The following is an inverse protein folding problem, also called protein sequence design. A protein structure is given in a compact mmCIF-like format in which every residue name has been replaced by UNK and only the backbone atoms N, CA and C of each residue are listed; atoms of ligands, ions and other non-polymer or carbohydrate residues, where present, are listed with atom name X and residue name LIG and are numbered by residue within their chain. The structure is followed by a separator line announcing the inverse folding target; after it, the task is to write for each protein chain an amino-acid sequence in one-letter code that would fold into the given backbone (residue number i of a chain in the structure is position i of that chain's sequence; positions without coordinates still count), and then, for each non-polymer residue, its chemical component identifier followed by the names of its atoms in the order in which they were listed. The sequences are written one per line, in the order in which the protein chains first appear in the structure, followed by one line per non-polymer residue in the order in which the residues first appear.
data_IF_503213305045
#
_entry.id   IF_503213305045
#
_cell.length_a   1.000
_cell.length_b   1.000
_cell.length_c   1.000
_cell.angle_alpha   90.00
_cell.angle_beta   90.00
_cell.angle_gamma   90.00
#
_symmetry.space_group_name_H-M   'P 1'
#
loop_
_entity.id
_entity.type
_entity.pdbx_description
1 polymer ?
#
# COMPACT_ATOMS: atom_id res chain seq x y z
N UNK A 1 -16.92 12.11 12.65
CA UNK A 1 -17.42 11.29 10.95
C UNK A 1 -16.20 10.98 10.54
N UNK A 2 -14.73 10.78 10.13
CA UNK A 2 -13.77 9.89 9.52
C UNK A 2 -13.50 8.53 10.25
N UNK A 3 -13.76 8.71 11.53
CA UNK A 3 -13.56 7.27 12.36
C UNK A 3 -14.86 6.29 12.12
N UNK A 4 -16.11 6.83 12.10
CA UNK A 4 -17.16 6.49 11.47
C UNK A 4 -16.81 5.93 10.23
N UNK A 5 -16.71 6.12 9.42
CA UNK A 5 -16.61 6.17 7.77
C UNK A 5 -15.64 4.78 8.04
N UNK A 6 -14.70 5.28 8.48
CA UNK A 6 -13.59 3.67 8.69
C UNK A 6 -13.87 2.58 9.30
N UNK A 7 -14.58 2.78 10.57
CA UNK A 7 -15.19 1.46 10.88
C UNK A 7 -16.35 1.11 10.26
N UNK A 8 -17.13 1.73 9.21
CA UNK A 8 -17.72 0.88 8.80
C UNK A 8 -17.67 0.64 7.20
N UNK A 9 -16.20 0.91 6.93
CA UNK A 9 -15.28 0.50 5.80
C UNK A 9 -15.08 -1.15 6.45
N UNK A 10 -14.30 -0.70 7.63
CA UNK A 10 -13.83 -2.37 8.11
C UNK A 10 -14.55 -3.28 8.33
N UNK A 11 -15.79 -2.79 8.85
CA UNK A 11 -16.84 -3.90 8.93
C UNK A 11 -17.05 -4.38 7.29
N UNK A 12 -17.57 -3.77 6.44
CA UNK A 12 -17.63 -4.46 5.10
C UNK A 12 -16.60 -5.03 4.48
N UNK A 13 -15.57 -4.83 5.16
CA UNK A 13 -13.84 -5.57 4.45
C UNK A 13 -14.37 -6.58 4.98
N UNK A 14 -14.66 -7.40 6.54
CA UNK A 14 -14.92 -8.74 7.09
C UNK A 14 -15.43 -9.64 6.07
N UNK A 15 -16.43 -9.31 5.51
CA UNK A 15 -16.87 -10.44 4.43
C UNK A 15 -16.81 -10.32 3.27
N UNK A 16 -15.62 -9.35 2.64
CA UNK A 16 -15.16 -9.10 1.01
C UNK A 16 -14.27 -10.14 0.85
N UNK A 17 -14.86 -10.36 -0.47
CA UNK A 17 -13.72 -11.84 -0.52
C UNK A 17 -12.44 -11.36 -1.12
N UNK A 18 -12.15 -10.22 -2.02
CA UNK A 18 -10.87 -9.80 -2.35
C UNK A 18 -9.77 -9.28 -0.88
N UNK A 19 -10.94 -8.23 0.17
CA UNK A 19 -10.13 -8.01 1.03
C UNK A 19 -9.58 -9.01 2.22
N UNK A 20 -10.26 -10.40 2.18
CA UNK A 20 -9.99 -11.24 3.00
C UNK A 20 -8.93 -11.96 2.29
N UNK A 21 -8.89 -12.36 0.48
CA UNK A 21 -8.10 -13.01 0.07
C UNK A 21 -6.26 -12.07 0.48
N UNK A 22 -6.36 -10.59 0.03
CA UNK A 22 -5.55 -9.41 0.52
C UNK A 22 -4.90 -10.06 1.76
N UNK A 23 -5.31 -9.43 2.97
CA UNK A 23 -5.40 -9.41 3.77
C UNK A 23 -4.22 -10.55 4.43
N UNK A 24 -4.95 -12.20 3.96
CA UNK A 24 -4.57 -13.85 4.59
C UNK A 24 -3.05 -13.27 3.58
N UNK A 25 -2.93 -13.00 2.25
CA UNK A 25 -1.74 -13.22 1.80
C UNK A 25 -0.56 -11.99 2.34
N UNK A 26 -0.87 -11.11 2.41
CA UNK A 26 -0.04 -10.08 3.29
C UNK A 26 0.01 -10.68 4.79
N UNK A 27 -0.21 -11.09 5.59
CA UNK A 27 -0.28 -11.22 6.55
C UNK A 27 1.10 -12.96 6.49
N UNK A 28 0.79 -13.92 5.25
CA UNK A 28 1.55 -14.72 5.25
C UNK A 28 2.36 -14.58 4.81
N UNK A 29 2.41 -13.71 3.62
CA UNK A 29 4.11 -13.24 3.01
C UNK A 29 4.77 -12.47 4.08
N UNK A 30 4.47 -11.39 5.15
CA UNK A 30 4.90 -10.35 5.63
C UNK A 30 4.57 -10.68 7.15
N UNK A 31 4.74 -11.91 8.37
CA UNK A 31 4.01 -11.91 9.19
C UNK A 31 4.42 -10.92 10.47
N UNK A 32 5.95 -10.89 10.61
CA UNK A 32 6.46 -10.53 11.92
C UNK A 32 7.42 -8.98 11.09
N UNK A 33 6.75 -8.22 9.92
CA UNK A 33 6.92 -7.11 9.20
C UNK A 33 5.72 -6.07 8.72
N UNK A 34 6.14 -4.61 9.33
CA UNK A 34 4.88 -4.09 8.79
C UNK A 34 3.32 -4.03 7.52
N UNK A 35 4.50 -5.12 6.61
CA UNK A 35 4.06 -4.75 5.32
C UNK A 35 2.64 -6.15 5.36
N UNK A 36 2.77 -6.54 6.53
CA UNK A 36 1.62 -7.81 7.00
C UNK A 36 0.72 -6.92 7.75
N UNK A 37 0.88 -5.88 8.06
CA UNK A 37 -0.32 -5.00 9.02
C UNK A 37 -1.63 -4.45 8.14
N UNK A 38 -2.27 -4.41 8.84
CA UNK A 38 -3.56 -3.62 8.17
C UNK A 38 -3.91 -2.16 7.57
N UNK A 39 -3.22 -2.06 6.53
CA UNK A 39 -3.19 -0.42 6.42
C UNK A 39 -3.81 0.31 7.09
N UNK A 40 -5.29 -0.09 6.67
CA UNK A 40 -6.74 1.29 7.79
C UNK A 40 -6.93 1.00 9.18
N UNK A 41 -6.20 -0.18 9.85
CA UNK A 41 -6.26 -1.02 10.91
C UNK A 41 -7.13 -1.38 11.32
N UNK A 42 -7.52 -1.73 12.35
CA UNK A 42 -8.43 -3.29 12.55
C UNK A 42 -9.92 -2.34 13.49
N UNK A 43 -11.21 -3.04 13.76
CA UNK A 43 -12.56 -2.89 14.19
C UNK A 43 -11.84 -2.89 15.64
N UNK A 44 -10.57 -3.48 16.08
CA UNK A 44 -10.52 -2.87 17.83
C UNK A 44 -9.21 -2.08 17.88
N UNK A 45 -8.47 -1.45 17.01
CA UNK A 45 -7.61 -0.92 16.84
C UNK A 45 -8.01 1.07 16.79
N UNK A 46 -9.00 1.19 15.44
CA UNK A 46 -9.18 2.14 15.14
C UNK A 46 -9.94 3.21 16.85
N UNK A 47 -10.66 2.59 17.30
CA UNK A 47 -11.60 3.40 18.02
C UNK A 47 -10.79 3.66 19.04
N UNK A 48 -9.63 3.43 19.74
CA UNK A 48 -8.80 3.16 20.28
C UNK A 48 -7.68 4.47 20.30
N UNK A 49 -7.80 5.23 18.44
CA UNK A 49 -6.96 5.64 18.37
C UNK A 49 -7.74 7.42 19.15
N UNK A 50 -7.03 8.35 20.07
CA UNK A 50 -7.25 9.57 20.66
C UNK A 50 -6.67 10.35 19.59
N UNK A 51 -7.50 11.79 19.91
CA UNK A 51 -6.66 13.01 19.18
C UNK A 51 -5.00 13.22 20.16
N UNK A 52 -4.81 12.58 20.79
CA UNK A 52 -3.65 12.86 21.29
C UNK A 52 -2.26 12.34 20.52
N UNK A 53 -2.63 10.57 20.21
CA UNK A 53 -2.12 9.56 19.31
C UNK A 53 -1.82 10.82 17.95
N UNK A 54 -2.93 10.82 17.46
CA UNK A 54 -2.55 11.89 15.86
C UNK A 54 -1.73 13.49 16.38
N UNK A 55 -1.49 14.03 17.11
CA UNK A 55 -0.65 15.30 17.59
C UNK A 55 0.08 14.56 17.58
N UNK A 56 0.85 13.82 18.24
CA UNK A 56 1.43 12.71 18.85
C UNK A 56 2.25 12.13 17.32
N UNK A 57 1.61 11.57 16.44
CA UNK A 57 2.02 10.95 15.03
C UNK A 57 2.46 12.42 13.91
N UNK A 58 1.90 13.37 13.92
CA UNK A 58 2.20 14.56 13.26
C UNK A 58 3.04 15.15 13.50
N UNK A 59 3.40 15.58 14.93
CA UNK A 59 5.01 15.62 15.56
C UNK A 59 6.08 14.47 15.42
N UNK A 60 5.74 13.39 15.31
CA UNK A 60 6.87 12.55 14.92
C UNK A 60 7.05 12.25 13.31
N UNK A 61 6.43 12.94 12.43
CA UNK A 61 6.34 12.12 11.40
C UNK A 61 6.75 13.42 10.48
N UNK A 62 5.77 14.25 10.68
CA UNK A 62 5.90 15.55 9.65
C UNK A 62 7.60 16.37 9.94
N UNK A 63 8.06 16.37 9.30
CA UNK A 63 9.68 17.26 9.70
C UNK A 63 10.18 17.67 8.31
N UNK A 64 10.85 19.18 8.68
CA UNK A 64 12.03 19.78 7.70
C UNK A 64 12.68 18.69 6.92
N UNK A 65 13.27 17.92 7.61
CA UNK A 65 14.63 17.26 6.87
C UNK A 65 14.07 16.28 5.61
N UNK A 66 13.00 15.78 5.63
CA UNK A 66 12.20 15.03 4.66
C UNK A 66 11.10 15.34 3.91
N UNK A 67 11.11 16.77 4.22
CA UNK A 67 10.21 17.59 3.09
C UNK A 67 10.76 17.82 1.66
N UNK A 68 9.94 17.27 0.87
CA UNK A 68 10.25 17.32 -0.77
C UNK A 68 9.07 18.35 -1.51
N UNK A 69 9.61 19.71 -1.75
CA UNK A 69 8.14 20.72 -2.37
C UNK A 69 8.79 21.29 -3.57
N UNK A 70 7.44 20.50 -4.50
CA UNK A 70 7.65 20.79 -5.99
C UNK A 70 6.17 22.07 -6.31
N UNK A 71 7.15 23.39 -6.89
CA UNK A 71 5.62 23.96 -6.85
C UNK A 71 5.92 24.43 -8.35
N UNK A 72 4.95 24.56 -9.19
CA UNK A 72 4.85 24.91 -10.61
C UNK A 72 3.32 26.31 -10.80
N UNK A 73 3.88 26.90 -11.28
CA UNK A 73 2.77 28.41 -11.68
C UNK A 73 4.10 29.65 -12.03
N UNK A 74 3.23 30.24 -11.83
CA UNK A 74 3.61 32.18 -11.92
C UNK A 74 4.08 32.61 -10.45
N UNK A 75 5.11 32.07 -9.85
CA UNK A 75 5.63 32.45 -8.62
C UNK A 75 7.52 32.49 -9.19
N UNK A 76 7.81 33.79 -8.28
CA UNK A 76 9.37 33.56 -8.18
C UNK A 76 10.45 32.46 -6.65
N UNK A 77 10.97 32.28 -7.22
CA UNK A 77 11.81 31.50 -6.41
C UNK A 77 11.55 32.28 -4.74
N UNK A 78 11.65 33.81 -4.78
CA UNK A 78 11.86 34.56 -3.37
C UNK A 78 10.30 34.45 -2.65
N UNK A 79 9.42 34.23 -3.34
CA UNK A 79 8.06 34.32 -3.20
C UNK A 79 7.83 32.85 -2.67
N UNK A 80 8.06 32.01 -3.13
CA UNK A 80 7.77 30.43 -3.31
C UNK A 80 8.56 30.31 -1.61
N UNK A 81 9.89 30.93 -1.56
CA UNK A 81 10.39 30.70 -0.58
C UNK A 81 9.43 30.77 0.82
N UNK A 82 9.34 32.14 0.94
CA UNK A 82 8.51 32.86 1.46
C UNK A 82 6.94 31.77 2.12
N UNK A 83 6.49 31.54 1.04
CA UNK A 83 5.42 30.56 1.26
C UNK A 83 6.03 29.30 1.85
N UNK A 84 6.50 28.88 1.20
CA UNK A 84 6.88 27.26 2.04
C UNK A 84 7.29 27.28 3.75
N UNK A 85 8.27 28.64 3.96
CA UNK A 85 8.59 28.82 5.24
C UNK A 85 7.45 29.22 6.33
N UNK A 86 6.13 30.24 5.86
CA UNK A 86 5.21 30.36 6.26
C UNK A 86 4.44 28.70 7.13
N UNK A 87 4.47 27.76 5.66
CA UNK A 87 3.43 26.64 5.45
C UNK A 87 3.65 25.64 6.52
N UNK A 88 5.26 25.28 6.48
CA UNK A 88 5.99 24.29 6.97
C UNK A 88 7.24 24.57 8.00
N UNK A 89 7.94 26.08 7.94
CA UNK A 89 8.52 26.52 9.09
C UNK A 89 8.32 25.79 10.24
N UNK A 90 7.24 26.16 11.18
CA UNK A 90 6.72 25.34 11.99
C UNK A 90 7.08 23.99 12.56
N UNK A 91 7.30 22.90 11.35
CA UNK A 91 7.72 21.73 11.77
C UNK A 91 8.70 21.36 12.26
N UNK A 92 8.90 20.51 13.31
CA UNK A 92 10.33 19.70 13.35
C UNK A 92 11.56 19.67 12.50
N UNK A 93 12.67 20.23 13.11
CA UNK A 93 13.92 19.72 12.22
C UNK A 93 14.38 18.50 11.63
N UNK A 94 13.94 17.61 12.53
CA UNK A 94 14.26 16.37 12.27
C UNK A 94 12.93 15.02 12.64
N UNK A 95 12.45 14.08 12.01
CA UNK A 95 11.08 13.40 12.47
C UNK A 95 11.96 11.95 13.41
N UNK A 96 11.42 11.67 14.13
CA UNK A 96 11.33 10.55 14.81
C UNK A 96 10.75 9.00 14.21
N UNK A 97 11.63 9.03 12.88
CA UNK A 97 11.07 7.66 12.53
C UNK A 97 11.92 6.65 12.36
N UNK A 98 11.66 5.37 12.65
CA UNK A 98 12.12 4.29 12.63
C UNK A 98 12.42 3.88 11.37
N UNK A 99 13.81 3.51 11.02
CA UNK A 99 14.34 2.59 9.48
C UNK A 99 13.58 1.34 9.42
N UNK A 100 12.82 0.96 8.39
CA UNK A 100 12.00 -0.10 8.13
C UNK A 100 12.82 -0.90 7.19
N UNK A 101 13.25 -2.22 8.02
CA UNK A 101 14.25 -3.52 7.46
C UNK A 101 13.73 -3.65 5.80
N UNK A 102 14.53 -4.23 5.33
CA UNK A 102 14.18 -5.20 4.04
C UNK A 102 13.45 -6.70 4.62
N UNK A 103 12.37 -6.40 4.19
CA UNK A 103 11.32 -7.41 3.83
C UNK A 103 11.69 -8.42 2.61
N UNK A 104 12.04 -9.92 3.44
CA UNK A 104 11.61 -10.91 2.16
C UNK A 104 10.41 -11.99 2.69
N UNK A 105 9.49 -12.15 1.64
CA UNK A 105 8.05 -12.70 1.83
C UNK A 105 8.35 -14.43 2.37
N UNK A 106 7.83 -14.78 3.27
CA UNK A 106 7.77 -15.80 3.64
C UNK A 106 6.68 -16.99 2.96
N UNK A 107 6.56 -18.04 3.57
CA UNK A 107 5.16 -18.67 2.89
C UNK A 107 5.00 -18.89 1.32
N UNK A 108 6.51 -19.47 0.56
CA UNK A 108 6.34 -20.05 -0.66
C UNK A 108 5.86 -21.06 -0.54
N UNK A 109 5.18 -21.27 -1.53
CA UNK A 109 4.34 -22.98 -1.88
C UNK A 109 3.31 -23.02 -1.47
N UNK A 110 3.09 -22.06 0.06
CA UNK A 110 1.96 -22.34 0.60
C UNK A 110 0.31 -22.13 -0.65
N UNK A 111 -0.38 -22.56 -0.24
CA UNK A 111 -1.77 -22.24 -0.64
C UNK A 111 -2.70 -22.61 0.42
N UNK A 112 -3.74 -21.39 0.64
CA UNK A 112 -4.44 -21.31 1.96
C UNK A 112 -5.68 -20.89 1.09
N UNK A 113 -7.33 -21.52 1.48
CA UNK A 113 -8.17 -21.37 1.06
C UNK A 113 -8.98 -21.16 2.38
N UNK A 114 -9.79 -20.09 2.19
CA UNK A 114 -10.45 -19.17 2.66
C UNK A 114 -12.42 -19.50 2.17
N UNK A 115 -13.33 -20.69 2.95
CA UNK A 115 -14.62 -20.55 2.36
C UNK A 115 -15.33 -19.69 3.01
N UNK A 116 -15.65 -18.68 1.38
CA UNK A 116 -16.44 -17.87 1.67
C UNK A 116 -17.86 -18.33 1.02
N UNK A 117 -19.10 -17.88 1.11
CA UNK A 117 -20.77 -18.11 0.52
C UNK A 117 -20.71 -17.23 -0.45
N UNK A 118 -19.95 -17.21 -1.70
CA UNK A 118 -20.19 -16.58 -2.85
C UNK A 118 -20.02 -16.62 -4.20
N UNK A 119 -20.23 -16.19 -4.92
CA UNK A 119 -20.59 -17.23 -6.50
C UNK A 119 -19.48 -17.19 -7.31
N UNK A 120 -18.33 -16.25 -7.15
CA UNK A 120 -16.91 -16.41 -7.65
C UNK A 120 -15.98 -16.77 -6.26
N UNK A 121 -15.01 -16.87 -7.55
CA UNK A 121 -13.40 -17.80 -6.42
C UNK A 121 -12.51 -16.14 -6.65
N UNK A 122 -12.25 -15.62 -5.49
CA UNK A 122 -10.83 -14.40 -5.81
C UNK A 122 -9.53 -15.23 -5.69
N UNK A 123 -8.86 -15.26 -6.70
CA UNK A 123 -7.35 -15.17 -6.16
C UNK A 123 -6.35 -14.54 -6.29
N UNK A 124 -5.30 -14.55 -4.91
CA UNK A 124 -4.20 -13.77 -5.14
C UNK A 124 -2.83 -14.52 -4.81
N UNK A 125 -1.85 -14.56 -5.85
CA UNK A 125 -0.75 -15.02 -5.62
C UNK A 125 0.37 -13.89 -6.30
N UNK A 126 1.75 -14.61 -5.35
CA UNK A 126 2.82 -13.66 -5.87
C UNK A 126 3.83 -14.41 -5.32
N UNK A 127 5.36 -13.85 -5.01
CA UNK A 127 6.53 -14.38 -5.06
C UNK A 127 7.40 -13.44 -4.69
N UNK A 128 8.81 -13.58 -4.81
CA UNK A 128 9.92 -12.81 -4.20
C UNK A 128 9.96 -11.98 -5.85
N UNK A 129 10.19 -10.70 -5.68
CA UNK A 129 10.49 -9.38 -6.37
C UNK A 129 11.44 -9.26 -6.54
N UNK A 130 12.00 -7.95 -7.19
CA UNK A 130 13.42 -7.77 -7.57
C UNK A 130 13.37 -6.13 -6.64
N UNK A 131 13.91 -5.37 -5.91
CA UNK A 131 14.46 -4.28 -5.75
C UNK A 131 14.24 -3.14 -6.98
N UNK A 132 13.59 -1.66 -6.44
CA UNK A 132 13.89 -0.91 -7.71
C UNK A 132 14.96 -0.53 -7.86
N UNK A 133 16.01 -0.42 -6.86
CA UNK A 133 17.86 0.01 -7.08
C UNK A 133 18.64 -1.29 -7.93
N UNK A 134 18.48 -1.99 -7.98
CA UNK A 134 18.27 -3.93 -8.60
C UNK A 134 18.98 -3.38 -10.27
N UNK A 135 20.19 -3.50 -10.71
CA UNK A 135 20.24 -3.53 -11.94
C UNK A 135 19.70 -4.09 -12.84
N UNK A 136 18.49 -5.49 -12.75
CA UNK A 136 17.79 -6.15 -13.38
C UNK A 136 16.30 -5.73 -13.24
N UNK A 137 16.14 -4.57 -12.35
CA UNK A 137 14.60 -4.25 -12.22
C UNK A 137 14.23 -3.72 -13.80
N UNK A 138 14.89 -3.02 -14.48
CA UNK A 138 13.78 -2.90 -15.70
C UNK A 138 13.70 -4.13 -16.86
N UNK A 139 14.42 -5.13 -16.71
CA UNK A 139 14.30 -6.03 -17.65
C UNK A 139 12.98 -6.90 -16.68
N UNK A 140 13.18 -7.19 -15.28
CA UNK A 140 12.13 -7.53 -14.42
C UNK A 140 10.59 -7.21 -14.92
N UNK A 141 10.75 -5.69 -14.83
CA UNK A 141 9.58 -4.29 -15.21
C UNK A 141 8.84 -5.09 -16.90
N UNK A 142 9.69 -5.29 -17.45
CA UNK A 142 9.43 -5.66 -18.98
C UNK A 142 9.42 -6.49 -19.05
N UNK A 143 9.47 -7.69 -18.24
CA UNK A 143 8.81 -9.32 -18.33
C UNK A 143 8.00 -9.00 -17.38
N UNK A 144 7.50 -8.41 -16.48
CA UNK A 144 6.05 -8.58 -15.45
C UNK A 144 5.32 -7.70 -16.43
N UNK A 145 5.28 -6.89 -17.51
CA UNK A 145 4.34 -6.08 -18.51
C UNK A 145 3.96 -6.67 -19.30
N UNK A 146 4.53 -7.61 -19.81
CA UNK A 146 4.50 -8.88 -20.88
C UNK A 146 3.58 -9.75 -20.58
N UNK A 147 4.11 -10.29 -18.82
CA UNK A 147 3.29 -11.43 -18.76
C UNK A 147 1.56 -10.58 -18.35
N UNK A 148 2.03 -9.92 -17.58
CA UNK A 148 0.39 -9.46 -16.64
C UNK A 148 0.33 -7.88 -16.32
N UNK A 149 1.05 -7.20 -16.45
CA UNK A 149 0.89 -5.58 -16.07
C UNK A 149 0.36 -4.51 -17.30
N UNK A 150 1.01 -5.34 -18.93
CA UNK A 150 0.64 -4.83 -19.78
C UNK A 150 -1.57 -4.52 -20.45
N UNK A 151 -1.64 -4.34 -19.28
CA UNK A 151 -3.27 -4.44 -19.41
C UNK A 151 -3.90 -5.20 -20.40
N UNK A 152 -4.76 -4.72 -21.55
CA UNK A 152 -5.17 -5.58 -22.68
C UNK A 152 -4.41 -6.43 -23.37
N UNK A 153 -3.06 -5.74 -23.45
CA UNK A 153 -2.33 -6.42 -24.50
C UNK A 153 -1.12 -7.73 -23.61
N UNK A 154 -1.51 -7.97 -22.25
CA UNK A 154 -0.30 -8.67 -21.39
C UNK A 154 -1.05 -10.22 -22.26
N UNK A 155 0.01 -10.94 -21.58
CA UNK A 155 -0.58 -12.80 -22.08
C UNK A 155 -1.28 -12.99 -21.07
N UNK A 156 -1.83 -12.87 -19.74
CA UNK A 156 -2.20 -13.65 -19.24
C UNK A 156 -3.90 -12.67 -19.40
N UNK A 157 -3.93 -11.55 -19.77
CA UNK A 157 -5.13 -11.08 -20.32
C UNK A 157 -5.59 -12.30 -21.09
N UNK A 158 -4.85 -12.23 -22.37
CA UNK A 158 -5.11 -12.80 -23.47
C UNK A 158 -5.47 -14.45 -23.31
N UNK A 159 -4.78 -15.27 -22.78
CA UNK A 159 -4.83 -16.57 -22.40
C UNK A 159 -5.92 -16.81 -21.46
N UNK A 160 -6.03 -16.10 -20.28
CA UNK A 160 -7.07 -16.31 -19.33
C UNK A 160 -8.44 -15.29 -19.65
N UNK A 161 -8.48 -14.59 -19.82
CA UNK A 161 -9.71 -13.80 -20.02
C UNK A 161 -9.97 -13.96 -21.38
N UNK A 162 -9.57 -13.65 -22.70
CA UNK A 162 -10.13 -13.50 -23.86
C UNK A 162 -10.22 -14.69 -24.45
N UNK A 163 -9.25 -15.89 -24.33
CA UNK A 163 -9.69 -17.15 -24.65
C UNK A 163 -10.51 -17.93 -23.76
N UNK A 164 -10.65 -17.77 -22.59
CA UNK A 164 -11.06 -18.71 -21.70
C UNK A 164 -12.45 -18.18 -20.99
N UNK A 165 -12.22 -16.84 -20.96
CA UNK A 165 -13.37 -16.21 -19.82
C UNK A 165 -13.41 -16.18 -18.44
N UNK A 166 -12.11 -16.88 -17.73
CA UNK A 166 -12.28 -17.32 -16.48
C UNK A 166 -11.91 -16.19 -15.54
N UNK A 167 -11.49 -14.80 -16.07
CA UNK A 167 -11.43 -14.01 -15.42
C UNK A 167 -11.49 -12.64 -16.03
N UNK A 168 -12.32 -11.59 -15.21
CA UNK A 168 -12.41 -9.93 -16.02
C UNK A 168 -11.28 -9.38 -15.54
N UNK A 169 -10.57 -9.09 -14.72
CA UNK A 169 -9.30 -8.20 -14.31
C UNK A 169 -8.58 -9.29 -13.15
#
# INVERSE_FOLDING_TARGET
RIRGQTMATLQRDTTNPNDLASRRWWQTAFPDHPYGRESKGTLESVPRITAADLREYVRRVFARNELKVSIVGDVDAKTAGMLIDRAFGALPAKNDLKPIANATPTGLGKRIVINVDVPQAVVTFGGQGIARQDPEFMAAYIVNHILGGGSFSSRLYREVREKRGLAYG
#
